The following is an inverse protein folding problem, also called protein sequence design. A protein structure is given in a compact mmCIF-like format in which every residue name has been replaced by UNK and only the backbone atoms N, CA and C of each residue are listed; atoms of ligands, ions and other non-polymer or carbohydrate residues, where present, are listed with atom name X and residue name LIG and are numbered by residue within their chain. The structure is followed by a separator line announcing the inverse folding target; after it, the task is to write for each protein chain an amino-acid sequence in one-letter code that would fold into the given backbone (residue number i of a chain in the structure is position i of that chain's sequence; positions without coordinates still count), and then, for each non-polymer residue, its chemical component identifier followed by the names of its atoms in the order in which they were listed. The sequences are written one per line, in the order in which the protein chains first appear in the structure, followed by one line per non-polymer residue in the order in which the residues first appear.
data_IF_624925695046
#
_entry.id   IF_624925695046
#
_cell.length_a   1.000
_cell.length_b   1.000
_cell.length_c   1.000
_cell.angle_alpha   90.00
_cell.angle_beta   90.00
_cell.angle_gamma   90.00
#
_symmetry.space_group_name_H-M   'P 1'
#
loop_
_entity.id
_entity.type
_entity.pdbx_description
1 polymer ?
#
# COMPACT_ATOMS: atom_id res chain seq x y z
N UNK A 1 -16.04 -28.51 -23.92
CA UNK A 1 -14.79 -27.87 -23.19
C UNK A 1 -13.96 -27.06 -24.13
N UNK A 2 -13.86 -28.01 -25.25
CA UNK A 2 -12.59 -27.50 -26.25
C UNK A 2 -13.40 -26.20 -26.52
N UNK A 3 -14.08 -25.87 -26.92
CA UNK A 3 -14.76 -24.37 -27.95
C UNK A 3 -14.68 -23.48 -26.71
N UNK A 4 -14.69 -23.36 -25.30
CA UNK A 4 -14.32 -22.54 -24.25
C UNK A 4 -12.75 -22.71 -23.81
N UNK A 5 -12.11 -23.77 -23.95
CA UNK A 5 -10.52 -23.43 -24.02
C UNK A 5 -10.12 -22.89 -25.06
N UNK A 6 -10.07 -23.33 -26.38
CA UNK A 6 -10.17 -22.25 -27.49
C UNK A 6 -10.50 -20.69 -27.57
N UNK A 7 -11.90 -20.54 -26.91
CA UNK A 7 -12.43 -18.99 -27.53
C UNK A 7 -11.05 -18.10 -26.04
N UNK A 8 -11.14 -19.33 -25.22
CA UNK A 8 -10.12 -18.17 -23.61
C UNK A 8 -8.65 -18.02 -24.39
N UNK A 9 -7.96 -19.18 -25.48
CA UNK A 9 -7.16 -18.74 -25.98
C UNK A 9 -7.39 -17.65 -26.89
N UNK A 10 -8.26 -17.95 -27.72
CA UNK A 10 -8.32 -16.59 -28.79
C UNK A 10 -8.26 -14.99 -28.14
N UNK A 11 -9.33 -15.10 -26.41
CA UNK A 11 -8.74 -14.29 -26.20
C UNK A 11 -8.10 -13.33 -25.24
N UNK A 12 -7.01 -14.36 -25.49
CA UNK A 12 -5.62 -14.28 -24.53
C UNK A 12 -6.13 -14.19 -22.97
N UNK A 13 -6.96 -14.81 -22.55
CA UNK A 13 -7.41 -14.94 -21.08
C UNK A 13 -6.45 -16.14 -20.75
N UNK A 14 -5.40 -15.89 -20.31
CA UNK A 14 -4.64 -16.99 -19.17
C UNK A 14 -5.70 -17.63 -18.16
N UNK A 15 -4.83 -18.85 -17.34
CA UNK A 15 -5.69 -19.15 -16.13
C UNK A 15 -5.69 -18.57 -14.85
N UNK A 16 -4.72 -17.58 -15.14
CA UNK A 16 -4.67 -16.90 -14.20
C UNK A 16 -5.56 -15.62 -13.81
N UNK A 17 -5.28 -14.95 -14.96
CA UNK A 17 -6.27 -13.95 -15.18
C UNK A 17 -8.13 -14.53 -15.02
N UNK A 18 -8.24 -15.53 -15.36
CA UNK A 18 -9.11 -16.47 -15.27
C UNK A 18 -9.67 -16.71 -13.75
N UNK A 19 -8.75 -17.32 -13.08
CA UNK A 19 -9.07 -16.89 -11.56
C UNK A 19 -9.59 -16.01 -11.09
N UNK A 20 -8.53 -14.97 -11.33
CA UNK A 20 -8.88 -13.98 -10.56
C UNK A 20 -10.55 -13.09 -10.82
N UNK A 21 -10.29 -13.02 -12.28
CA UNK A 21 -12.03 -12.78 -12.19
C UNK A 21 -13.37 -13.45 -11.86
N UNK A 22 -13.09 -14.96 -11.29
CA UNK A 22 -13.70 -16.18 -11.05
C UNK A 22 -13.75 -16.08 -9.36
N UNK A 23 -12.85 -15.40 -8.64
CA UNK A 23 -12.70 -15.19 -7.31
C UNK A 23 -12.42 -16.25 -7.12
N UNK A 24 -11.39 -17.59 -7.44
CA UNK A 24 -11.10 -18.98 -6.95
C UNK A 24 -9.54 -19.08 -7.32
N UNK A 25 -9.22 -20.15 -6.36
CA UNK A 25 -7.76 -20.09 -6.77
C UNK A 25 -7.64 -20.93 -8.30
N UNK A 26 -6.06 -20.90 -8.39
CA UNK A 26 -5.63 -21.31 -9.70
C UNK A 26 -6.63 -22.67 -10.17
N UNK A 27 -5.71 -24.00 -9.01
CA UNK A 27 -6.03 -25.15 -8.73
C UNK A 27 -8.02 -25.41 -9.23
N UNK A 28 -8.55 -24.48 -8.65
CA UNK A 28 -10.28 -24.55 -8.87
C UNK A 28 -10.35 -24.58 -10.69
N UNK A 29 -9.98 -23.54 -11.17
CA UNK A 29 -9.83 -23.15 -12.79
C UNK A 29 -9.48 -24.19 -13.31
N UNK A 30 -8.51 -25.43 -12.77
CA UNK A 30 -8.17 -26.41 -13.68
C UNK A 30 -9.31 -27.22 -13.19
N UNK A 31 -9.42 -27.74 -11.96
CA UNK A 31 -10.68 -28.48 -11.66
C UNK A 31 -11.95 -28.35 -12.45
N UNK A 32 -12.18 -26.38 -12.64
CA UNK A 32 -13.58 -26.74 -13.27
C UNK A 32 -13.55 -27.21 -14.98
N UNK A 33 -12.14 -26.49 -15.72
CA UNK A 33 -11.84 -26.85 -17.10
C UNK A 33 -11.97 -28.40 -17.34
N UNK A 34 -11.47 -29.03 -16.49
CA UNK A 34 -11.60 -30.77 -16.79
C UNK A 34 -13.20 -31.60 -16.69
N UNK A 35 -14.18 -30.92 -15.97
CA UNK A 35 -15.40 -31.31 -16.00
C UNK A 35 -16.14 -31.39 -17.71
N UNK A 36 -16.98 -32.30 -17.35
CA UNK A 36 -17.65 -32.31 -19.11
C UNK A 36 -18.08 -31.30 -19.39
N UNK A 37 -19.02 -30.76 -18.99
CA UNK A 37 -19.85 -30.06 -19.34
C UNK A 37 -19.97 -29.04 -18.20
N UNK A 38 -20.00 -27.21 -18.57
CA UNK A 38 -20.49 -26.11 -18.23
C UNK A 38 -21.39 -26.03 -17.27
N UNK A 39 -22.26 -27.06 -17.79
CA UNK A 39 -23.51 -26.86 -16.57
C UNK A 39 -23.18 -27.59 -15.22
N UNK A 40 -21.95 -27.73 -15.33
CA UNK A 40 -21.29 -29.03 -14.08
C UNK A 40 -20.50 -27.78 -13.16
N UNK A 41 -20.64 -26.97 -13.35
CA UNK A 41 -19.67 -25.50 -12.56
C UNK A 41 -20.65 -25.06 -11.40
N UNK A 42 -20.41 -24.72 -10.78
CA UNK A 42 -20.94 -23.65 -9.78
C UNK A 42 -21.65 -22.57 -10.60
N UNK A 43 -22.94 -22.08 -10.11
CA UNK A 43 -23.82 -21.39 -10.59
C UNK A 43 -23.79 -19.90 -10.65
N UNK A 44 -22.43 -19.62 -9.58
CA UNK A 44 -21.92 -18.02 -9.41
C UNK A 44 -20.83 -17.89 -10.42
N UNK A 45 -20.14 -18.80 -10.75
CA UNK A 45 -18.93 -19.01 -11.76
C UNK A 45 -19.22 -18.80 -12.90
N UNK A 46 -20.61 -19.95 -12.96
CA UNK A 46 -20.76 -20.15 -14.72
C UNK A 46 -21.60 -19.03 -15.11
N UNK A 47 -21.97 -18.10 -14.27
CA UNK A 47 -22.82 -17.02 -14.55
C UNK A 47 -22.09 -15.86 -14.97
N UNK A 48 -20.62 -15.95 -14.21
CA UNK A 48 -19.45 -14.82 -14.13
C UNK A 48 -19.14 -15.10 -15.90
N UNK A 49 -18.31 -16.23 -15.78
CA UNK A 49 -18.25 -16.55 -17.00
C UNK A 49 -18.98 -16.37 -18.47
N UNK A 50 -19.62 -16.20 -18.19
CA UNK A 50 -21.15 -16.07 -18.81
C UNK A 50 -21.55 -14.70 -19.55
N UNK A 51 -21.28 -13.44 -18.57
CA UNK A 51 -20.91 -12.91 -18.38
C UNK A 51 -20.13 -11.81 -19.35
N UNK A 52 -18.66 -12.53 -18.84
CA UNK A 52 -16.88 -12.76 -19.21
C UNK A 52 -17.40 -12.54 -20.71
N UNK A 53 -17.97 -13.66 -21.35
CA UNK A 53 -17.90 -13.87 -22.63
C UNK A 53 -19.26 -13.28 -23.16
N UNK A 54 -20.06 -12.16 -22.94
CA UNK A 54 -21.35 -12.09 -23.11
C UNK A 54 -22.31 -12.73 -24.18
N UNK A 55 -22.91 -14.27 -23.33
CA UNK A 55 -23.37 -15.30 -23.78
C UNK A 55 -24.60 -16.02 -22.85
N UNK A 56 -25.76 -16.34 -23.12
CA UNK A 56 -26.77 -16.50 -22.57
C UNK A 56 -26.92 -18.33 -21.68
N UNK A 57 -26.07 -19.33 -22.74
CA UNK A 57 -25.69 -20.27 -22.71
C UNK A 57 -24.73 -21.30 -23.04
N UNK A 58 -24.34 -22.05 -23.17
CA UNK A 58 -23.42 -22.56 -23.54
C UNK A 58 -23.08 -23.01 -25.15
N UNK A 59 -24.18 -23.26 -25.36
CA UNK A 59 -24.64 -23.27 -27.02
C UNK A 59 -24.46 -22.21 -28.05
N UNK A 60 -23.86 -21.10 -27.20
CA UNK A 60 -23.71 -19.72 -27.92
C UNK A 60 -22.29 -19.58 -28.43
N UNK A 61 -21.68 -20.55 -27.36
CA UNK A 61 -19.84 -20.67 -27.26
C UNK A 61 -19.59 -21.04 -29.39
N UNK A 62 -19.78 -22.08 -29.88
CA UNK A 62 -19.32 -22.42 -31.51
C UNK A 62 -19.94 -20.97 -32.13
N UNK A 63 -20.54 -20.32 -32.11
CA UNK A 63 -20.98 -19.01 -32.78
C UNK A 63 -20.72 -17.72 -32.84
N UNK A 64 -19.63 -17.71 -31.52
CA UNK A 64 -18.77 -16.73 -30.70
C UNK A 64 -17.61 -16.20 -31.81
N UNK A 65 -18.14 -15.25 -32.75
CA UNK A 65 -17.26 -14.38 -33.47
C UNK A 65 -16.38 -13.37 -32.21
N UNK A 66 -14.73 -13.60 -32.44
CA UNK A 66 -13.56 -13.25 -31.44
C UNK A 66 -13.48 -11.98 -32.66
N UNK A 67 -13.42 -10.65 -32.52
CA UNK A 67 -13.32 -9.59 -33.21
C UNK A 67 -12.41 -8.49 -32.61
N UNK A 68 -11.69 -7.91 -32.76
CA UNK A 68 -11.30 -6.82 -32.16
C UNK A 68 -11.57 -6.44 -31.07
N UNK A 69 -12.73 -5.76 -31.75
CA UNK A 69 -13.62 -4.67 -30.62
C UNK A 69 -14.31 -5.31 -28.92
N UNK A 70 -14.86 -6.74 -29.58
CA UNK A 70 -14.62 -7.44 -28.85
C UNK A 70 -13.65 -8.38 -27.89
N UNK A 71 -12.66 -8.56 -28.40
CA UNK A 71 -11.13 -8.53 -27.54
C UNK A 71 -11.28 -7.26 -26.81
N UNK A 72 -11.09 -6.12 -26.98
CA UNK A 72 -11.12 -4.92 -26.13
C UNK A 72 -12.21 -4.65 -25.48
N UNK A 73 -13.15 -4.97 -25.59
CA UNK A 73 -14.69 -5.34 -24.72
C UNK A 73 -14.28 -6.09 -23.36
N UNK A 74 -13.97 -7.45 -23.84
CA UNK A 74 -13.53 -8.50 -22.55
C UNK A 74 -12.13 -8.04 -21.64
N UNK A 75 -11.30 -7.63 -22.36
CA UNK A 75 -9.76 -7.00 -21.97
C UNK A 75 -10.45 -6.01 -20.56
N UNK A 76 -11.59 -4.99 -21.39
CA UNK A 76 -11.63 -3.47 -20.27
C UNK A 76 -12.61 -4.86 -19.12
N UNK A 77 -13.37 -5.49 -19.49
CA UNK A 77 -14.28 -6.42 -17.74
C UNK A 77 -13.09 -6.84 -17.22
N UNK A 78 -12.27 -7.51 -17.88
CA UNK A 78 -11.02 -8.27 -16.50
C UNK A 78 -10.23 -6.96 -16.25
N UNK A 79 -9.82 -5.95 -16.56
CA UNK A 79 -9.62 -4.85 -16.04
C UNK A 79 -10.61 -4.00 -14.87
N UNK A 80 -11.56 -4.03 -15.09
CA UNK A 80 -12.89 -3.57 -14.68
C UNK A 80 -12.64 -4.28 -13.43
N UNK A 81 -12.40 -5.56 -13.61
CA UNK A 81 -11.96 -6.54 -12.07
C UNK A 81 -11.22 -6.29 -11.02
N UNK A 82 -10.08 -5.95 -11.60
CA UNK A 82 -9.10 -4.95 -11.00
C UNK A 82 -9.79 -3.80 -9.88
N UNK A 83 -10.11 -2.80 -10.52
CA UNK A 83 -10.62 -1.79 -9.95
C UNK A 83 -11.59 -2.12 -9.31
N UNK A 84 -12.83 -3.00 -9.75
CA UNK A 84 -13.67 -3.73 -8.40
C UNK A 84 -13.42 -4.40 -7.21
N UNK A 85 -11.95 -5.23 -7.49
CA UNK A 85 -12.08 -5.84 -6.63
C UNK A 85 -11.00 -4.79 -5.34
N UNK A 86 -10.65 -3.97 -5.68
CA UNK A 86 -9.95 -2.66 -5.23
C UNK A 86 -10.96 -2.05 -4.89
N UNK A 87 -12.29 -1.86 -5.18
CA UNK A 87 -13.51 -1.58 -4.21
C UNK A 87 -13.79 -2.51 -3.16
N UNK A 88 -14.25 -3.59 -3.71
CA UNK A 88 -14.85 -4.31 -2.87
C UNK A 88 -13.86 -4.94 -1.81
N UNK A 89 -12.66 -4.47 -1.61
CA UNK A 89 -11.66 -4.44 -0.56
C UNK A 89 -12.01 -3.68 0.28
N UNK A 90 -12.08 -2.41 -0.13
CA UNK A 90 -12.36 -1.03 0.24
C UNK A 90 -14.04 -1.01 0.63
N UNK A 91 -14.77 -1.87 0.62
CA UNK A 91 -16.17 -1.73 0.95
C UNK A 91 -16.60 -0.65 2.13
N UNK A 92 -17.57 0.00 1.83
CA UNK A 92 -18.02 0.73 2.41
C UNK A 92 -18.25 0.40 4.31
N UNK A 93 -18.70 -0.74 4.32
CA UNK A 93 -18.34 -1.52 5.76
C UNK A 93 -16.89 -0.95 6.49
N UNK A 94 -16.09 -0.98 6.30
CA UNK A 94 -14.87 -0.48 6.73
C UNK A 94 -14.23 0.92 7.55
N UNK A 95 -15.70 1.79 7.34
CA UNK A 95 -15.90 3.14 8.07
C UNK A 95 -16.43 3.42 8.58
N UNK A 96 -17.40 2.09 9.12
CA UNK A 96 -18.57 1.77 10.12
C UNK A 96 -18.38 2.88 11.40
N UNK A 97 -17.07 2.47 11.96
CA UNK A 97 -17.07 3.33 13.15
C UNK A 97 -16.33 4.30 12.85
N UNK A 98 -15.87 5.20 12.05
CA UNK A 98 -15.89 6.30 12.17
C UNK A 98 -16.80 7.50 11.46
N UNK A 99 -17.07 8.39 12.32
CA UNK A 99 -18.14 9.16 12.26
C UNK A 99 -18.70 9.80 10.47
N UNK A 100 -19.93 10.19 10.42
CA UNK A 100 -20.26 10.98 8.92
C UNK A 100 -19.31 11.60 8.42
N UNK A 101 -18.50 12.62 9.57
CA UNK A 101 -17.81 14.03 9.26
C UNK A 101 -16.22 13.27 8.68
N UNK A 102 -15.93 12.09 9.30
CA UNK A 102 -14.48 11.15 9.44
C UNK A 102 -14.48 10.67 7.87
N UNK A 103 -15.68 10.12 7.63
CA UNK A 103 -15.89 9.37 6.63
C UNK A 103 -15.82 10.15 4.98
N UNK A 104 -16.50 11.78 5.39
CA UNK A 104 -16.98 12.51 4.15
C UNK A 104 -15.15 12.79 4.02
N UNK A 105 -14.56 13.24 5.36
CA UNK A 105 -13.18 14.31 4.56
C UNK A 105 -12.25 13.09 4.24
N UNK A 106 -12.49 11.84 4.52
CA UNK A 106 -11.80 10.59 3.87
C UNK A 106 -12.03 10.29 2.21
N UNK A 107 -12.90 10.16 2.28
CA UNK A 107 -13.71 10.26 0.79
C UNK A 107 -12.58 11.79 0.05
N UNK A 108 -12.98 12.74 0.41
CA UNK A 108 -12.32 13.56 0.01
C UNK A 108 -11.13 13.71 -0.44
N UNK A 109 -9.88 12.90 0.66
CA UNK A 109 -9.11 12.68 0.47
C UNK A 109 -8.72 11.24 -0.31
N UNK A 110 -9.28 10.85 -0.69
CA UNK A 110 -8.76 9.41 -1.65
C UNK A 110 -9.21 10.31 -3.04
N UNK A 111 -10.41 10.69 -3.03
CA UNK A 111 -10.42 11.56 -4.49
C UNK A 111 -9.19 12.24 -4.79
N UNK A 112 -8.83 13.68 -4.06
CA UNK A 112 -7.48 14.19 -4.18
C UNK A 112 -6.66 12.87 -4.51
N UNK A 113 -6.04 12.13 -4.28
CA UNK A 113 -4.72 10.89 -4.30
C UNK A 113 -5.43 10.69 -5.51
N UNK A 114 -6.62 10.43 -6.01
CA UNK A 114 -6.49 9.35 -7.50
C UNK A 114 -6.49 10.93 -8.71
N UNK A 115 -6.69 11.81 -8.31
CA UNK A 115 -6.67 12.80 -9.13
C UNK A 115 -5.57 12.85 -9.34
N UNK A 116 -4.02 13.42 -8.50
CA UNK A 116 -2.79 12.98 -8.29
C UNK A 116 -2.23 11.82 -9.39
N UNK A 117 -2.98 11.09 -8.87
CA UNK A 117 -2.21 9.46 -9.91
C UNK A 117 -2.98 9.51 -11.41
N UNK A 118 -4.06 10.35 -11.76
CA UNK A 118 -4.39 10.34 -13.23
C UNK A 118 -4.24 11.32 -13.90
N UNK A 119 -3.50 12.35 -13.08
CA UNK A 119 -2.94 13.22 -13.97
C UNK A 119 -1.04 13.02 -14.48
N UNK A 120 -0.51 12.42 -14.33
CA UNK A 120 0.79 11.62 -14.31
C UNK A 120 0.76 10.94 -16.02
N UNK A 121 1.81 12.35 -16.52
CA UNK A 121 1.60 12.11 -18.03
C UNK A 121 3.17 11.53 -18.07
N UNK A 122 3.12 10.10 -17.94
CA UNK A 122 4.16 9.18 -17.59
C UNK A 122 5.57 9.65 -17.16
N UNK A 123 5.48 10.39 -15.85
CA UNK A 123 6.70 11.26 -15.06
C UNK A 123 6.89 10.31 -13.64
N UNK A 124 6.18 9.48 -13.45
CA UNK A 124 5.81 8.90 -12.11
C UNK A 124 5.49 9.90 -10.76
N UNK A 125 6.19 11.45 -11.19
CA UNK A 125 5.95 12.23 -10.44
C UNK A 125 4.41 12.05 -9.14
N UNK A 126 3.63 11.53 -9.79
CA UNK A 126 2.32 11.59 -9.14
C UNK A 126 2.20 10.46 -8.54
N UNK A 127 3.07 9.43 -8.34
CA UNK A 127 2.76 8.42 -8.20
C UNK A 127 4.19 8.36 -6.59
N UNK A 128 5.40 8.89 -7.16
CA UNK A 128 6.29 9.26 -6.04
C UNK A 128 5.35 10.53 -4.84
N UNK A 129 4.48 11.07 -5.76
CA UNK A 129 4.18 11.99 -4.69
C UNK A 129 3.11 11.43 -3.45
N UNK A 130 2.13 9.92 -3.61
CA UNK A 130 1.89 10.06 -3.04
C UNK A 130 2.19 8.61 -1.85
N UNK A 131 3.40 7.93 -2.42
CA UNK A 131 4.33 7.50 -1.98
C UNK A 131 4.76 8.03 -0.88
N UNK A 132 5.25 9.50 -1.07
CA UNK A 132 6.01 10.03 0.11
C UNK A 132 5.05 9.95 0.81
N UNK A 133 3.54 10.31 1.07
CA UNK A 133 2.30 10.43 1.58
C UNK A 133 2.30 9.59 2.19
N UNK A 134 2.35 8.48 1.68
CA UNK A 134 2.13 7.19 2.42
C UNK A 134 3.14 7.06 3.47
N UNK A 135 5.11 7.36 3.37
CA UNK A 135 5.61 7.52 4.07
C UNK A 135 4.97 8.19 5.33
N UNK A 136 4.28 9.18 5.26
CA UNK A 136 4.71 10.40 6.10
C UNK A 136 3.37 10.04 6.90
N UNK A 137 2.19 9.41 6.44
CA UNK A 137 1.40 8.86 7.09
C UNK A 137 1.78 7.94 8.53
N UNK A 138 2.48 6.60 7.58
CA UNK A 138 2.97 6.09 8.84
C UNK A 138 3.93 6.51 10.14
N UNK A 139 4.71 7.38 9.81
CA UNK A 139 5.44 8.03 10.80
C UNK A 139 4.81 9.14 11.92
N UNK A 140 3.13 9.33 11.69
CA UNK A 140 2.40 10.36 11.98
C UNK A 140 1.85 10.19 13.46
N UNK A 141 2.24 8.65 14.02
CA UNK A 141 1.72 8.30 15.42
C UNK A 141 3.25 8.33 16.24
N UNK A 142 4.01 8.21 15.74
CA UNK A 142 5.87 8.20 16.70
C UNK A 142 6.58 9.77 16.10
N UNK A 143 5.95 10.59 15.27
CA UNK A 143 6.86 11.91 15.36
C UNK A 143 5.74 12.99 15.18
N UNK A 144 5.81 13.88 16.43
CA UNK A 144 5.36 14.70 16.84
C UNK A 144 5.09 15.60 15.92
N UNK A 145 6.26 16.15 15.24
CA UNK A 145 6.39 17.28 14.10
C UNK A 145 5.46 17.13 12.84
N UNK A 146 4.96 15.86 12.33
CA UNK A 146 4.18 15.74 11.26
C UNK A 146 3.39 16.29 11.49
N UNK A 147 2.75 16.64 12.24
CA UNK A 147 1.00 17.33 12.51
C UNK A 147 1.04 18.72 13.06
N UNK A 148 2.38 19.09 13.25
CA UNK A 148 3.04 21.31 13.10
C UNK A 148 2.81 21.28 11.37
N UNK A 149 3.58 20.12 10.60
CA UNK A 149 3.88 20.69 9.72
C UNK A 149 2.29 20.03 8.15
N UNK A 150 1.66 19.70 9.40
CA UNK A 150 0.00 19.86 8.55
C UNK A 150 -0.53 20.98 8.62
N UNK A 151 -0.56 21.59 10.24
CA UNK A 151 -1.39 22.85 10.61
C UNK A 151 -0.47 23.84 9.67
N UNK A 152 0.62 23.90 9.39
CA UNK A 152 1.47 25.29 9.24
C UNK A 152 1.37 25.30 7.70
N UNK A 153 1.15 24.50 6.91
CA UNK A 153 0.12 24.00 5.29
C UNK A 153 -1.15 24.71 5.49
N UNK A 154 -1.94 23.77 6.46
CA UNK A 154 -3.56 24.35 6.35
C UNK A 154 -3.40 25.88 6.52
N UNK A 155 -2.69 26.48 7.42
CA UNK A 155 -2.53 28.16 7.93
C UNK A 155 -2.42 28.97 6.75
N UNK A 156 -0.88 28.36 6.29
CA UNK A 156 -0.65 29.52 5.25
C UNK A 156 -0.99 29.56 3.79
N UNK A 157 -1.51 28.26 3.76
CA UNK A 157 -2.90 28.27 2.39
C UNK A 157 -3.68 29.02 2.94
N UNK A 158 -4.36 29.70 4.07
CA UNK A 158 -5.92 29.88 4.24
C UNK A 158 -6.89 29.51 4.67
N UNK A 159 -6.85 27.72 4.88
CA UNK A 159 -7.86 26.85 4.81
C UNK A 159 -7.93 26.63 6.65
N UNK A 160 -7.59 27.20 7.39
CA UNK A 160 -7.78 27.35 8.74
C UNK A 160 -7.21 28.86 9.23
N UNK A 161 -7.85 29.13 10.39
CA UNK A 161 -7.03 30.45 11.10
C UNK A 161 -5.83 30.32 11.62
N UNK A 162 -5.06 31.20 11.05
CA UNK A 162 -3.68 31.84 11.80
C UNK A 162 -3.45 30.93 13.73
N UNK A 163 -4.78 31.94 14.01
CA UNK A 163 -4.54 31.73 15.94
C UNK A 163 -5.05 30.43 15.95
N UNK A 164 -5.68 29.28 15.29
CA UNK A 164 -6.33 27.62 15.73
C UNK A 164 -4.72 26.76 15.82
N UNK A 165 -5.14 26.37 16.96
CA UNK A 165 -3.89 25.50 17.97
C UNK A 165 -5.08 24.05 18.23
N UNK A 166 -4.85 23.30 17.23
CA UNK A 166 -5.53 22.29 17.74
C UNK A 166 -5.29 20.68 18.07
N UNK A 167 -3.43 21.28 18.60
CA UNK A 167 -2.67 19.99 19.06
C UNK A 167 -1.63 21.26 20.51
N UNK A 168 -0.40 20.59 20.75
CA UNK A 168 0.51 21.47 21.77
C UNK A 168 0.75 22.79 21.39
N UNK A 169 -0.20 23.82 21.47
CA UNK A 169 0.15 25.71 21.27
C UNK A 169 1.43 26.12 21.21
N UNK A 170 2.37 25.39 22.33
CA UNK A 170 3.92 26.09 22.21
C UNK A 170 4.27 25.50 21.40
N UNK A 171 4.81 24.49 20.91
CA UNK A 171 5.10 24.02 20.52
C UNK A 171 5.01 23.94 18.78
N UNK A 172 3.32 24.01 18.41
CA UNK A 172 3.08 24.28 17.33
C UNK A 172 3.59 25.48 16.96
N UNK A 173 3.37 26.62 17.41
CA UNK A 173 3.50 28.19 17.24
C UNK A 173 5.36 27.62 17.68
N UNK A 174 6.23 27.22 17.73
CA UNK A 174 7.93 27.03 17.83
C UNK A 174 7.90 26.66 16.32
N UNK A 175 7.19 25.82 15.89
CA UNK A 175 7.62 25.03 14.82
C UNK A 175 6.82 25.99 13.81
N UNK A 176 6.09 26.22 13.66
CA UNK A 176 5.38 27.12 12.45
C UNK A 176 6.48 28.71 12.25
N UNK A 177 7.47 29.04 13.34
CA UNK A 177 7.82 30.17 13.56
C UNK A 177 9.29 29.94 12.29
N UNK A 178 9.23 28.71 13.13
CA UNK A 178 10.98 28.19 12.19
C UNK A 178 10.58 27.86 10.53
N UNK A 179 9.10 27.30 10.47
CA UNK A 179 9.19 26.76 9.22
C UNK A 179 8.82 27.94 8.35
N UNK A 180 8.17 29.14 8.81
CA UNK A 180 8.21 29.73 8.79
C UNK A 180 9.43 30.95 7.88
N UNK A 181 10.28 30.91 8.45
CA UNK A 181 11.63 31.57 8.13
C UNK A 181 12.12 30.12 7.25
N UNK A 182 12.35 29.02 7.15
CA UNK A 182 12.46 28.33 6.82
C UNK A 182 12.35 28.51 5.07
N UNK A 183 10.99 28.39 4.97
CA UNK A 183 10.30 28.57 3.77
C UNK A 183 10.57 30.44 2.81
N UNK A 184 10.58 31.50 3.98
CA UNK A 184 10.92 32.52 3.73
C UNK A 184 12.97 32.75 2.80
N UNK A 185 13.36 31.85 3.54
CA UNK A 185 15.04 31.42 3.36
C UNK A 185 14.67 30.88 1.57
N UNK A 186 13.91 29.93 1.63
CA UNK A 186 13.85 29.04 -0.03
C UNK A 186 13.23 29.89 -1.13
N UNK A 187 12.47 30.44 -0.63
CA UNK A 187 11.41 31.73 -1.70
C UNK A 187 12.17 32.88 -1.87
N UNK A 188 12.46 33.22 -1.20
CA UNK A 188 13.46 34.31 -1.32
C UNK A 188 14.80 34.17 -1.57
N UNK A 189 15.39 33.27 -1.73
CA UNK A 189 16.74 32.44 -1.85
C UNK A 189 17.93 33.07 -1.30
N UNK A 190 17.59 33.21 -0.07
CA UNK A 190 18.75 34.35 1.07
C UNK A 190 20.04 33.15 1.68
N UNK A 191 20.24 32.53 1.35
CA UNK A 191 20.59 31.23 1.84
C UNK A 191 21.73 31.04 0.66
N UNK A 192 23.10 31.15 1.39
CA UNK A 192 24.24 30.61 0.83
C UNK A 192 24.47 29.43 -0.07
N UNK A 193 24.49 29.06 -1.46
CA UNK A 193 24.59 28.05 -2.04
C UNK A 193 25.42 26.98 -1.72
N UNK A 194 26.77 27.36 -1.10
CA UNK A 194 27.84 26.20 -0.09
C UNK A 194 27.35 26.15 1.05
N UNK A 195 26.95 26.70 2.13
CA UNK A 195 26.32 26.62 3.42
C UNK A 195 24.85 25.24 2.54
N UNK A 196 24.23 25.56 2.39
CA UNK A 196 23.00 24.67 1.87
C UNK A 196 23.44 23.30 1.34
N UNK A 197 24.65 23.55 0.35
CA UNK A 197 25.02 21.97 0.08
C UNK A 197 25.62 21.31 1.12
N UNK A 198 26.57 21.86 2.04
CA UNK A 198 27.21 21.62 3.25
C UNK A 198 26.26 21.20 4.00
N UNK A 199 25.07 21.76 4.70
CA UNK A 199 23.87 21.44 5.05
C UNK A 199 23.16 20.03 4.68
N UNK A 200 22.77 19.72 3.66
CA UNK A 200 22.64 18.55 2.28
C UNK A 200 23.34 17.48 2.85
N UNK A 201 24.94 17.81 2.92
CA UNK A 201 26.03 16.52 3.07
C UNK A 201 25.87 15.96 4.45
N UNK A 202 25.24 16.99 5.13
CA UNK A 202 25.09 16.51 6.98
C UNK A 202 24.29 15.88 7.35
N UNK A 203 23.27 16.15 6.51
CA UNK A 203 21.95 15.42 6.72
C UNK A 203 21.44 14.11 5.89
N UNK A 204 22.51 13.82 4.73
CA UNK A 204 22.63 12.40 3.77
C UNK A 204 23.82 11.70 4.67
N UNK A 205 24.54 12.14 5.57
CA UNK A 205 25.80 11.19 6.31
C UNK A 205 24.75 11.13 8.04
N UNK A 206 23.67 11.84 8.61
CA UNK A 206 22.98 11.50 9.69
C UNK A 206 21.69 10.03 9.28
N UNK A 207 21.78 10.37 8.21
CA UNK A 207 20.39 9.43 7.64
C UNK A 207 21.25 8.20 8.13
N UNK A 208 22.49 7.80 6.35
CA UNK A 208 23.11 7.11 6.69
C UNK A 208 24.09 6.24 7.85
N UNK A 209 24.40 6.61 8.73
CA UNK A 209 24.53 7.14 10.02
C UNK A 209 23.28 6.21 11.20
N UNK A 210 22.54 6.59 11.20
CA UNK A 210 21.31 6.18 11.62
C UNK A 210 20.57 4.75 10.90
N UNK A 211 21.06 4.55 9.74
CA UNK A 211 20.39 3.46 9.21
C UNK A 211 21.85 2.19 9.17
N UNK A 212 22.84 2.51 9.63
CA UNK A 212 24.06 1.48 9.50
C UNK A 212 23.71 1.04 11.25
N UNK A 213 23.69 2.29 12.19
CA UNK A 213 23.33 2.02 13.51
C UNK A 213 21.98 0.90 13.90
N UNK A 214 20.44 1.04 12.98
CA UNK A 214 19.81 0.18 12.96
C UNK A 214 20.36 -1.51 11.97
N UNK A 215 20.52 -1.35 11.40
CA UNK A 215 21.70 -2.44 11.16
C UNK A 215 22.35 -3.46 11.97
N UNK A 216 23.49 -2.63 12.77
CA UNK A 216 24.27 -3.26 13.82
C UNK A 216 23.39 -3.75 14.59
N UNK A 217 22.32 -3.20 15.11
CA UNK A 217 21.57 -3.60 16.86
C UNK A 217 20.54 -4.58 16.09
N UNK A 218 19.72 -4.98 14.48
CA UNK A 218 19.17 -6.03 14.54
C UNK A 218 20.77 -7.03 14.19
N UNK A 219 21.20 -7.24 13.75
CA UNK A 219 22.55 -8.04 13.41
C UNK A 219 23.26 -8.55 15.20
N UNK A 220 22.95 -7.47 15.99
CA UNK A 220 23.18 -7.73 17.46
C UNK A 220 22.56 -8.85 17.95
N UNK A 221 20.91 -7.95 18.07
CA UNK A 221 19.45 -8.83 18.33
C UNK A 221 19.39 -10.04 17.42
N UNK A 222 20.02 -10.59 16.33
CA UNK A 222 19.83 -11.75 15.52
C UNK A 222 21.05 -12.45 16.51
N UNK A 223 22.08 -12.32 16.64
CA UNK A 223 23.68 -13.10 16.84
C UNK A 223 22.64 -13.57 18.72
N UNK A 224 22.44 -12.42 19.38
CA UNK A 224 21.80 -12.63 20.79
C UNK A 224 20.90 -13.71 21.14
N UNK A 225 20.01 -13.77 19.44
CA UNK A 225 18.80 -14.88 19.45
C UNK A 225 19.38 -15.93 19.12
N UNK A 226 20.46 -16.38 18.25
CA UNK A 226 21.35 -17.44 17.90
C UNK A 226 21.65 -18.15 19.31
N UNK A 227 22.20 -17.46 19.98
CA UNK A 227 23.07 -17.36 21.30
C UNK A 227 21.88 -18.28 22.67
N UNK A 228 21.01 -17.32 22.29
CA UNK A 228 19.64 -17.52 23.15
C UNK A 228 19.46 -19.14 23.12
N UNK A 229 19.03 -19.14 22.11
CA UNK A 229 18.60 -20.51 21.39
C UNK A 229 19.70 -21.80 21.75
N UNK A 230 20.90 -21.69 21.56
CA UNK A 230 22.10 -22.55 21.67
C UNK A 230 22.21 -22.58 23.16
N UNK A 231 21.83 -21.95 24.45
CA UNK A 231 22.03 -21.76 25.09
C UNK A 231 20.93 -22.51 26.28
N UNK A 232 19.36 -22.44 25.93
CA UNK A 232 18.88 -23.14 26.36
C UNK A 232 18.13 -24.42 25.27
N UNK A 233 18.96 -24.90 24.91
CA UNK A 233 19.37 -26.10 23.79
C UNK A 233 17.77 -25.79 22.80
N UNK A 234 17.08 -24.96 22.28
CA UNK A 234 16.00 -25.02 21.37
C UNK A 234 16.39 -24.53 19.82
N UNK A 235 15.84 -25.14 18.90
CA UNK A 235 16.28 -25.11 17.52
C UNK A 235 15.50 -23.70 17.04
N UNK A 236 14.00 -23.14 17.94
CA UNK A 236 13.12 -21.97 16.85
C UNK A 236 12.31 -21.71 18.41
N UNK A 237 12.30 -20.57 18.12
CA UNK A 237 11.03 -20.02 19.13
C UNK A 237 9.50 -19.83 19.03
N UNK A 238 8.73 -20.85 19.91
CA UNK A 238 7.18 -21.12 19.75
C UNK A 238 6.30 -20.48 21.13
N UNK A 239 5.53 -20.38 21.30
CA UNK A 239 4.72 -20.45 22.05
C UNK A 239 5.16 -20.32 23.18
N UNK A 240 5.39 -22.05 23.63
CA UNK A 240 5.86 -22.54 24.33
C UNK A 240 7.23 -22.10 24.95
N UNK A 241 8.19 -21.65 24.67
CA UNK A 241 9.61 -20.93 24.94
C UNK A 241 10.02 -19.55 24.71
N UNK A 242 8.74 -18.74 24.24
CA UNK A 242 8.86 -17.30 23.60
C UNK A 242 9.57 -16.58 24.90
N UNK A 243 9.30 -16.73 26.16
CA UNK A 243 9.19 -15.44 27.38
C UNK A 243 10.96 -16.14 27.72
N UNK A 244 11.01 -17.45 27.67
CA UNK A 244 12.59 -17.68 28.28
C UNK A 244 13.27 -17.17 27.03
N UNK A 245 13.11 -17.52 25.96
CA UNK A 245 13.99 -17.68 24.98
C UNK A 245 14.51 -15.19 25.02
N UNK A 246 13.19 -14.80 24.84
CA UNK A 246 13.08 -13.49 25.73
C UNK A 246 14.12 -12.92 26.52
N UNK A 247 13.72 -13.14 27.70
CA UNK A 247 14.45 -13.06 28.89
C UNK A 247 15.69 -13.96 28.96
N UNK A 248 16.36 -14.31 27.73
CA UNK A 248 17.95 -14.86 27.67
C UNK A 248 18.46 -14.05 26.83
N UNK A 249 18.03 -13.76 25.97
CA UNK A 249 18.22 -12.25 24.77
C UNK A 249 18.54 -11.38 25.32
N UNK A 250 17.21 -10.77 26.59
CA UNK A 250 18.21 -9.30 27.17
C UNK A 250 19.19 -9.72 28.44
N UNK A 251 19.63 -10.80 28.98
CA UNK A 251 20.47 -11.00 29.98
C UNK A 251 21.95 -11.49 28.55
N UNK A 252 22.01 -11.72 27.64
CA UNK A 252 22.87 -12.02 26.78
C UNK A 252 23.14 -10.91 25.96
N UNK A 253 22.40 -9.36 26.39
CA UNK A 253 22.38 -8.30 25.84
C UNK A 253 23.03 -7.39 27.04
N UNK A 254 22.87 -7.72 28.08
CA UNK A 254 23.41 -7.30 29.42
C UNK A 254 24.82 -7.66 29.58
N UNK A 255 25.13 -8.96 29.43
CA UNK A 255 26.41 -8.96 29.41
C UNK A 255 27.83 -8.50 28.45
N UNK A 256 27.08 -7.65 27.36
CA UNK A 256 28.20 -6.71 26.65
C UNK A 256 28.21 -5.57 26.75
N UNK A 257 27.68 -5.41 28.10
CA UNK A 257 26.98 -3.61 28.45
C UNK A 257 28.36 -3.75 29.87
N UNK A 258 28.77 -4.55 30.26
CA UNK A 258 29.81 -4.77 31.42
C UNK A 258 31.21 -5.43 30.74
#
# INVERSE_FOLDING_TARGET
MRDLDDILKELGISKVKLAKYLGVSRQMVYNYLELKNLEDWPKDKKMKLFTLLDIKSADELPEKKITTDYMMKVEKILDDVDIDSFKSNMSLYEFKDLSKKQQHILSEVIELLREILSEDDNTEQGYYAVKYLYHFLQVYPDIKEVKYILSYFAKSNGFIQPKEFVFNEEEQITFEGIMFQAMNLFINGGASKSKIVEAHKRFVADIESKREEKLSRTQELNTAKVQALKELGYTEINESNASEVFEKIAEIQSRKIN
#
